data_IF_756686519315
#
_entry.id   IF_756686519315
#
_cell.length_a   1.000
_cell.length_b   1.000
_cell.length_c   1.000
_cell.angle_alpha   90.00
_cell.angle_beta   90.00
_cell.angle_gamma   90.00
#
_symmetry.space_group_name_H-M   'P 1'
#
loop_
_entity.id
_entity.type
_entity.pdbx_description
1 polymer ?
#
# COMPACT_ATOMS: atom_id res chain seq x y z
N UNK A 1 -10.22 -30.71 20.90
CA UNK A 1 -10.40 -30.37 19.40
C UNK A 1 -9.82 -29.32 18.74
N UNK A 2 -8.35 -29.69 18.42
CA UNK A 2 -7.33 -29.04 18.03
C UNK A 2 -7.37 -29.21 16.09
N UNK A 3 -7.26 -28.61 15.62
CA UNK A 3 -7.92 -28.50 13.62
C UNK A 3 -5.84 -28.69 13.75
N UNK A 4 -6.09 -30.28 13.27
CA UNK A 4 -5.09 -31.14 12.04
C UNK A 4 -5.11 -30.43 10.98
N UNK A 5 -4.16 -29.28 10.65
CA UNK A 5 -3.95 -28.58 9.29
C UNK A 5 -3.25 -30.11 8.32
N UNK A 6 -3.33 -30.67 7.82
CA UNK A 6 -2.58 -31.48 6.70
C UNK A 6 -1.45 -30.73 6.39
N UNK A 7 -0.23 -30.97 6.71
CA UNK A 7 0.58 -30.54 5.93
C UNK A 7 1.39 -31.78 5.28
N UNK A 8 0.96 -31.40 3.86
CA UNK A 8 1.49 -32.12 2.79
C UNK A 8 3.49 -32.15 2.78
N UNK A 9 4.10 -32.92 2.73
CA UNK A 9 5.43 -32.57 2.16
C UNK A 9 5.35 -32.46 0.96
N UNK A 10 5.94 -31.15 0.50
CA UNK A 10 6.17 -30.58 -0.69
C UNK A 10 7.14 -30.36 -0.98
N UNK A 11 7.71 -30.16 -2.55
CA UNK A 11 8.40 -30.01 -3.19
C UNK A 11 9.86 -29.93 -2.75
N UNK A 12 10.02 -28.45 -1.82
CA UNK A 12 10.70 -27.60 -1.13
C UNK A 12 11.93 -28.61 -0.17
N UNK A 13 11.31 -29.77 0.47
CA UNK A 13 11.81 -30.65 1.52
C UNK A 13 13.04 -31.39 0.75
N UNK A 14 12.79 -31.78 -0.35
CA UNK A 14 13.91 -32.48 -1.29
C UNK A 14 15.36 -31.75 -1.68
N UNK A 15 15.10 -30.73 -1.83
CA UNK A 15 15.46 -29.89 -2.26
C UNK A 15 17.03 -29.16 -1.26
N UNK A 16 15.98 -29.20 0.00
CA UNK A 16 16.43 -28.73 1.42
C UNK A 16 17.54 -29.93 1.66
N UNK A 17 17.05 -31.05 1.87
CA UNK A 17 17.88 -32.15 2.00
C UNK A 17 19.08 -31.84 0.91
N UNK A 18 19.28 -32.06 -0.48
CA UNK A 18 20.02 -31.91 -1.16
C UNK A 18 21.04 -30.46 -0.71
N UNK A 19 20.34 -29.24 0.10
CA UNK A 19 22.17 -28.60 0.10
C UNK A 19 22.16 -29.01 1.60
N UNK A 20 21.68 -29.20 2.65
CA UNK A 20 21.94 -29.82 3.81
C UNK A 20 23.10 -31.07 4.23
N UNK A 21 23.12 -31.90 3.00
CA UNK A 21 24.07 -33.30 2.33
C UNK A 21 25.41 -32.50 2.18
N UNK A 22 25.47 -31.00 1.72
CA UNK A 22 26.88 -30.65 1.54
C UNK A 22 27.49 -30.05 2.17
N UNK A 23 26.67 -29.66 3.58
CA UNK A 23 27.61 -29.15 4.94
C UNK A 23 28.13 -30.80 5.59
N UNK A 24 29.19 -30.25 5.77
CA UNK A 24 30.34 -31.66 6.42
C UNK A 24 29.89 -31.28 8.32
N UNK A 25 29.09 -31.62 8.23
CA UNK A 25 28.15 -31.52 9.99
C UNK A 25 27.09 -32.54 9.38
N UNK A 26 26.63 -33.42 11.14
CA UNK A 26 25.59 -34.86 10.79
C UNK A 26 24.37 -33.89 11.19
N UNK A 27 23.45 -33.50 10.46
CA UNK A 27 22.03 -32.91 10.10
C UNK A 27 21.06 -34.20 10.19
N UNK A 28 19.87 -34.09 11.41
CA UNK A 28 19.13 -34.89 11.45
C UNK A 28 17.60 -34.08 10.91
N UNK A 29 16.71 -34.29 9.62
CA UNK A 29 15.71 -34.20 9.39
C UNK A 29 14.53 -35.11 9.64
N UNK A 30 13.41 -33.80 10.55
CA UNK A 30 12.34 -35.17 11.17
C UNK A 30 11.01 -34.60 10.25
N UNK A 31 10.14 -35.73 9.69
CA UNK A 31 9.16 -35.29 9.30
C UNK A 31 8.24 -35.26 10.14
N UNK A 32 7.04 -33.98 9.85
CA UNK A 32 6.24 -33.94 10.25
C UNK A 32 5.23 -35.36 10.68
N UNK A 33 4.16 -34.99 11.23
CA UNK A 33 3.35 -36.17 12.25
C UNK A 33 2.62 -36.36 10.51
N UNK A 34 2.16 -37.57 10.69
CA UNK A 34 1.04 -37.93 9.53
C UNK A 34 1.71 -37.43 8.28
N UNK A 35 3.10 -37.76 8.13
CA UNK A 35 3.87 -37.40 6.73
C UNK A 35 4.11 -39.32 6.45
N UNK A 36 3.03 -39.27 4.84
CA UNK A 36 3.11 -40.73 4.23
C UNK A 36 4.93 -41.04 4.39
N UNK A 37 4.92 -42.43 4.49
CA UNK A 37 5.37 -43.55 4.99
C UNK A 37 6.67 -43.24 3.09
N UNK A 38 5.85 -43.48 2.46
CA UNK A 38 6.75 -43.50 1.10
C UNK A 38 7.81 -42.36 0.88
N UNK A 39 6.94 -41.03 1.38
CA UNK A 39 7.80 -39.64 1.18
C UNK A 39 8.72 -39.36 2.35
N UNK A 40 9.03 -40.47 3.37
CA UNK A 40 10.27 -39.98 4.04
C UNK A 40 11.45 -41.41 4.15
N UNK A 41 11.19 -42.08 2.70
CA UNK A 41 12.56 -42.31 2.00
C UNK A 41 14.02 -42.02 1.76
N UNK A 42 14.89 -42.51 1.97
CA UNK A 42 16.18 -41.72 1.15
C UNK A 42 15.73 -41.88 -0.02
N UNK A 43 15.16 -42.97 -1.22
CA UNK A 43 15.26 -43.03 -2.39
C UNK A 43 14.76 -41.94 -2.41
N UNK A 44 13.37 -41.20 -1.91
CA UNK A 44 12.12 -40.54 -2.52
C UNK A 44 12.98 -38.98 -2.02
N UNK A 45 14.21 -38.73 -1.11
CA UNK A 45 14.52 -37.59 -0.73
C UNK A 45 15.75 -37.38 -1.45
N UNK A 46 16.63 -38.46 -2.21
CA UNK A 46 17.29 -38.73 -3.27
C UNK A 46 17.00 -38.38 -4.61
N UNK A 47 16.11 -38.63 -4.93
CA UNK A 47 15.89 -38.99 -6.63
C UNK A 47 15.62 -36.82 -6.81
N UNK A 48 16.11 -36.91 -7.99
CA UNK A 48 16.29 -36.18 -8.74
C UNK A 48 14.97 -35.64 -9.30
N UNK A 49 13.90 -34.76 -8.59
CA UNK A 49 12.54 -34.88 -9.24
C UNK A 49 12.72 -34.05 -10.37
N UNK A 50 13.29 -34.60 -11.32
CA UNK A 50 12.56 -34.64 -13.38
C UNK A 50 10.73 -33.89 -12.80
N UNK A 51 10.76 -32.81 -12.53
CA UNK A 51 9.39 -32.12 -12.93
C UNK A 51 9.18 -30.21 -12.72
N UNK A 52 8.70 -30.23 -13.78
CA UNK A 52 8.03 -28.68 -13.61
C UNK A 52 8.02 -27.99 -12.81
N UNK A 53 7.70 -28.50 -11.45
CA UNK A 53 7.12 -27.64 -10.13
C UNK A 53 8.51 -26.83 -9.79
N UNK A 54 9.46 -26.28 -10.65
CA UNK A 54 9.31 -24.80 -10.41
C UNK A 54 9.05 -24.35 -9.83
N UNK A 55 8.90 -24.09 -8.70
CA UNK A 55 8.32 -22.78 -7.77
C UNK A 55 9.10 -21.66 -8.51
N UNK A 56 8.23 -21.69 -9.55
CA UNK A 56 8.06 -19.82 -9.80
C UNK A 56 8.12 -18.95 -8.39
N UNK A 57 9.81 -18.86 -7.74
CA UNK A 57 9.57 -18.13 -6.37
C UNK A 57 9.86 -16.72 -7.49
N UNK A 58 8.73 -15.97 -7.04
CA UNK A 58 8.28 -14.38 -7.60
C UNK A 58 9.53 -14.05 -7.49
N UNK A 59 10.43 -13.20 -8.23
CA UNK A 59 11.97 -12.91 -7.84
C UNK A 59 11.68 -11.68 -6.82
N UNK A 60 11.61 -12.02 -5.28
CA UNK A 60 11.64 -10.78 -4.46
C UNK A 60 11.71 -9.53 -5.15
N UNK A 61 10.90 -8.83 -4.93
CA UNK A 61 11.38 -7.31 -5.30
C UNK A 61 12.86 -7.06 -4.49
N UNK A 62 14.04 -6.34 -5.19
CA UNK A 62 15.06 -6.06 -4.61
C UNK A 62 14.51 -4.52 -3.90
N UNK A 63 14.87 -4.07 -2.88
CA UNK A 63 14.94 -2.88 -2.32
C UNK A 63 15.15 -2.10 -3.01
N UNK A 64 13.88 -0.56 -3.29
CA UNK A 64 14.28 0.69 -3.92
C UNK A 64 15.13 1.42 -3.69
N UNK A 65 15.82 2.20 -3.85
CA UNK A 65 16.63 3.10 -3.15
C UNK A 65 15.54 4.14 -2.92
N UNK A 66 14.72 4.44 -4.04
CA UNK A 66 13.08 5.44 -3.58
C UNK A 66 11.99 4.77 -2.67
N UNK A 67 12.56 3.96 -1.96
CA UNK A 67 11.58 3.68 -0.52
C UNK A 67 11.55 4.31 0.24
N UNK A 68 12.84 4.39 0.68
CA UNK A 68 13.59 5.35 1.60
C UNK A 68 12.69 6.43 1.34
N UNK A 69 12.24 6.89 0.74
CA UNK A 69 11.11 8.09 0.71
C UNK A 69 9.62 8.35 1.53
N UNK A 70 9.25 6.67 0.93
CA UNK A 70 8.51 6.48 1.63
C UNK A 70 8.30 6.11 2.80
N UNK A 71 9.35 5.42 3.35
CA UNK A 71 9.46 5.52 4.91
C UNK A 71 9.77 6.84 5.98
N UNK A 72 10.34 7.35 5.00
CA UNK A 72 10.68 8.91 5.29
C UNK A 72 9.38 9.37 5.96
N UNK A 73 8.34 9.76 4.87
CA UNK A 73 6.92 9.74 4.93
C UNK A 73 6.40 9.48 6.07
N UNK A 74 6.19 8.22 6.84
CA UNK A 74 6.13 7.43 7.68
C UNK A 74 6.96 8.19 9.08
N UNK A 75 8.09 8.46 9.03
CA UNK A 75 9.04 8.72 10.07
C UNK A 75 8.59 10.03 10.38
N UNK A 76 8.15 10.80 9.97
CA UNK A 76 7.71 12.02 9.55
C UNK A 76 6.19 11.99 10.58
N UNK A 77 5.28 11.29 10.04
CA UNK A 77 4.11 11.25 10.71
C UNK A 77 4.09 10.79 11.68
N UNK A 78 4.68 9.31 12.04
CA UNK A 78 4.81 8.43 13.53
C UNK A 78 5.52 9.86 14.79
N UNK A 79 6.52 10.78 14.19
CA UNK A 79 6.99 11.57 15.18
C UNK A 79 5.99 13.39 15.47
N UNK A 80 4.98 12.73 15.32
CA UNK A 80 4.04 14.17 15.35
C UNK A 80 3.13 13.63 16.60
N UNK A 81 2.89 14.19 17.65
CA UNK A 81 2.63 13.74 19.00
C UNK A 81 0.74 13.23 18.94
N UNK A 82 -0.04 14.02 17.55
CA UNK A 82 -0.95 13.44 17.81
C UNK A 82 -1.42 12.47 16.23
N UNK A 83 -0.51 12.08 15.30
CA UNK A 83 -0.39 11.74 13.93
C UNK A 83 -1.70 10.08 14.76
N UNK A 84 -2.76 9.78 13.61
CA UNK A 84 -3.23 9.11 13.40
C UNK A 84 -2.26 7.89 12.90
N UNK A 85 -2.35 6.68 13.82
CA UNK A 85 -1.68 5.37 13.26
C UNK A 85 -1.98 4.87 12.05
N UNK A 86 -0.19 4.69 11.21
CA UNK A 86 -0.70 4.71 9.55
C UNK A 86 -0.81 2.73 9.58
N UNK A 87 -2.22 2.50 9.02
CA UNK A 87 -2.46 1.08 9.01
C UNK A 87 -1.94 0.69 7.18
N UNK A 88 -2.10 -0.06 6.47
CA UNK A 88 -1.90 -1.15 5.57
C UNK A 88 -2.83 0.37 4.37
N UNK A 89 -3.49 0.50 4.79
CA UNK A 89 -4.47 1.05 3.69
C UNK A 89 -4.14 2.47 3.90
N UNK A 90 -3.95 3.43 4.95
CA UNK A 90 -3.28 4.77 4.83
C UNK A 90 -1.90 4.35 4.21
N UNK A 91 -1.01 3.54 4.44
CA UNK A 91 0.26 3.23 3.47
C UNK A 91 -0.03 2.98 2.27
N UNK A 92 -1.09 2.70 1.69
CA UNK A 92 -1.26 2.45 0.36
C UNK A 92 -1.20 3.79 -0.31
N UNK A 93 -2.06 4.20 0.52
CA UNK A 93 -2.39 5.63 0.61
C UNK A 93 -1.09 6.79 -0.11
N UNK A 94 -0.37 6.73 0.72
CA UNK A 94 0.81 7.77 0.89
C UNK A 94 1.59 7.19 -0.25
N UNK A 95 1.96 5.54 -0.73
CA UNK A 95 2.39 5.41 -1.42
C UNK A 95 1.69 6.10 -3.52
N UNK A 96 0.69 5.69 -3.21
CA UNK A 96 -0.25 6.59 -4.24
C UNK A 96 0.32 8.14 -4.36
N UNK A 97 0.21 8.67 -3.55
CA UNK A 97 0.15 9.92 -3.35
C UNK A 97 1.84 10.64 -4.11
N UNK A 98 2.98 9.97 -3.48
CA UNK A 98 4.07 10.09 -3.31
C UNK A 98 4.68 9.31 -4.92
N UNK A 99 4.01 8.63 -5.61
CA UNK A 99 3.80 7.98 -6.95
C UNK A 99 3.52 9.13 -7.70
N UNK A 100 2.68 9.87 -7.51
CA UNK A 100 1.44 10.65 -7.95
C UNK A 100 2.54 12.24 -8.45
N UNK A 101 3.39 12.61 -7.03
CA UNK A 101 3.98 13.52 -6.84
C UNK A 101 5.47 13.29 -8.20
N UNK A 102 5.51 11.83 -8.30
CA UNK A 102 6.72 12.00 -9.59
C UNK A 102 7.84 10.86 -8.67
N UNK A 103 7.81 10.18 -7.50
CA UNK A 103 8.92 9.07 -7.09
C UNK A 103 8.44 8.14 -7.57
N UNK A 104 9.51 7.58 -8.18
CA UNK A 104 9.57 6.06 -9.18
C UNK A 104 9.25 4.93 -8.03
N UNK A 105 8.17 4.47 -7.56
CA UNK A 105 7.82 3.87 -7.02
C UNK A 105 8.20 2.38 -7.08
N UNK A 106 7.89 2.17 -8.60
CA UNK A 106 7.62 0.98 -9.61
C UNK A 106 6.18 0.37 -9.54
N UNK A 107 5.20 0.96 -8.65
CA UNK A 107 3.71 0.32 -8.77
C UNK A 107 3.04 0.96 -9.40
N UNK A 108 2.38 -0.11 -10.05
CA UNK A 108 0.86 0.05 -11.06
C UNK A 108 -0.21 0.60 -10.17
N UNK A 109 -0.81 1.70 -10.04
CA UNK A 109 -2.28 2.19 -9.39
C UNK A 109 -3.25 2.24 -10.40
N UNK A 110 -4.13 1.17 -9.79
CA UNK A 110 -5.69 0.93 -10.55
C UNK A 110 -6.99 0.86 -9.68
N UNK A 111 -7.64 1.80 -10.33
CA UNK A 111 -8.95 2.06 -9.82
C UNK A 111 -9.68 0.51 -9.09
N UNK A 112 -9.85 1.03 -7.95
CA UNK A 112 -10.78 -0.32 -7.09
C UNK A 112 -12.28 0.27 -6.65
N UNK A 113 -12.83 -0.53 -5.76
CA UNK A 113 -13.46 -0.12 -5.12
C UNK A 113 -13.08 0.44 -3.52
N UNK A 114 -11.85 0.64 -3.59
CA UNK A 114 -11.56 1.16 -1.99
C UNK A 114 -10.87 2.35 -2.94
N UNK A 115 -10.58 3.54 -3.93
CA UNK A 115 -9.66 4.14 -4.54
C UNK A 115 -8.75 3.55 -5.27
N UNK A 116 -7.50 4.36 -5.29
CA UNK A 116 -6.44 3.84 -6.02
C UNK A 116 -5.50 2.77 -5.04
N UNK A 117 -5.51 1.49 -5.71
CA UNK A 117 -4.32 0.30 -5.23
C UNK A 117 -3.70 -0.33 -6.15
N UNK A 118 -2.39 -0.83 -5.71
CA UNK A 118 -1.28 -1.69 -6.12
C UNK A 118 -1.43 -2.79 -5.06
N UNK A 119 -0.93 -3.95 -5.63
CA UNK A 119 -0.54 -4.77 -5.33
C UNK A 119 1.15 -4.93 -4.57
N UNK A 120 1.80 -4.33 -5.47
CA UNK A 120 3.17 -4.17 -4.76
C UNK A 120 3.52 -3.85 -3.91
N UNK A 121 2.29 -2.69 -3.68
CA UNK A 121 2.49 -2.20 -2.18
C UNK A 121 2.89 -3.05 -0.87
N UNK A 122 2.05 -4.39 -0.92
CA UNK A 122 2.10 -5.09 -0.51
C UNK A 122 3.54 -6.18 0.06
N UNK A 123 3.82 -6.19 -1.27
CA UNK A 123 5.24 -7.00 -1.43
C UNK A 123 6.08 -6.11 -1.07
N UNK A 124 6.24 -4.30 -1.17
CA UNK A 124 7.07 -3.78 -1.04
C UNK A 124 7.05 -3.61 0.74
N UNK A 125 6.22 -3.76 1.35
CA UNK A 125 6.24 -3.38 2.71
C UNK A 125 7.14 -5.09 3.28
N UNK A 126 6.53 -6.02 2.67
CA UNK A 126 7.41 -7.42 3.28
C UNK A 126 8.63 -6.82 3.06
N UNK A 127 8.99 -6.45 1.71
CA UNK A 127 10.70 -6.37 1.50
C UNK A 127 11.41 -5.26 2.82
N UNK A 128 10.14 -3.92 2.40
CA UNK A 128 10.70 -3.30 3.91
C UNK A 128 11.04 -3.78 5.24
N UNK A 129 10.05 -4.52 5.60
CA UNK A 129 9.74 -5.57 7.18
C UNK A 129 11.34 -6.24 6.69
N UNK A 130 11.64 -7.07 5.91
CA UNK A 130 13.19 -8.10 6.03
C UNK A 130 14.00 -7.11 6.15
N UNK A 131 14.07 -5.95 5.74
CA UNK A 131 15.48 -4.74 5.80
C UNK A 131 14.95 -4.75 7.25
N UNK A 132 14.35 -4.45 8.08
CA UNK A 132 13.81 -4.13 9.54
C UNK A 132 13.61 -2.10 9.46
N UNK A 133 13.03 -1.71 7.89
CA UNK A 133 12.94 -0.68 7.55
C UNK A 133 11.65 -0.14 8.38
N UNK A 134 10.38 -0.93 8.63
CA UNK A 134 9.15 -0.77 8.66
C UNK A 134 8.67 -2.15 9.63
N UNK A 135 7.90 -2.02 10.55
CA UNK A 135 7.12 -3.40 11.59
C UNK A 135 6.26 -2.86 12.12
N UNK A 136 5.16 -4.18 11.34
CA UNK A 136 3.74 -4.62 11.54
C UNK A 136 3.72 -4.89 13.40
N UNK A 137 2.44 -3.55 14.04
CA UNK A 137 2.19 -3.83 15.26
C UNK A 137 1.03 -3.89 15.61
N UNK A 138 0.09 -4.81 16.34
CA UNK A 138 -1.17 -5.47 16.31
C UNK A 138 -1.65 -4.21 17.58
N UNK A 139 -2.35 -3.09 17.06
CA UNK A 139 -3.80 -2.25 17.99
C UNK A 139 -4.49 -2.10 17.89
N UNK A 140 -5.18 -3.06 19.17
CA UNK A 140 -6.59 -3.71 19.43
C UNK A 140 -6.70 -4.57 18.10
N UNK A 141 -7.60 -4.04 17.40
CA UNK A 141 -7.97 -4.55 16.32
C UNK A 141 -7.92 -4.36 14.85
N UNK A 142 -7.02 -3.36 15.12
CA UNK A 142 -5.68 -2.79 13.57
C UNK A 142 -4.41 -3.21 13.96
N UNK A 143 -4.02 -3.47 12.24
CA UNK A 143 -1.89 -4.06 12.37
C UNK A 143 -1.82 -2.09 12.10
N UNK A 144 -0.84 -1.61 12.66
CA UNK A 144 -0.28 -0.84 12.28
C UNK A 144 1.49 -0.82 11.74
N UNK A 145 1.20 0.06 10.96
CA UNK A 145 3.11 -0.14 10.42
C UNK A 145 3.85 1.23 10.76
N UNK A 146 4.76 0.29 11.53
CA UNK A 146 6.08 1.65 12.17
C UNK A 146 7.15 1.86 11.38
N UNK A 147 7.74 2.73 12.09
CA UNK A 147 9.01 2.51 11.39
C UNK A 147 10.15 1.31 12.25
N UNK A 148 11.09 0.73 11.71
CA UNK A 148 11.70 -0.55 12.04
C UNK A 148 12.85 0.28 12.36
N UNK A 149 13.51 -0.23 13.43
CA UNK A 149 14.78 0.04 14.29
C UNK A 149 16.41 -0.23 13.49
N UNK A 150 15.83 -0.30 12.03
CA UNK A 150 17.23 -0.51 11.29
C UNK A 150 16.80 1.05 10.52
N UNK A 151 15.96 1.73 10.26
CA UNK A 151 15.64 3.27 9.59
C UNK A 151 16.68 3.77 9.99
N UNK A 152 16.74 4.28 10.98
CA UNK A 152 17.64 5.42 11.63
C UNK A 152 18.67 5.61 10.89
N UNK A 153 19.34 4.30 10.98
CA UNK A 153 20.84 4.37 10.94
C UNK A 153 21.14 4.44 9.38
N UNK A 154 19.75 3.43 8.80
CA UNK A 154 20.43 3.46 7.16
C UNK A 154 19.59 4.44 6.42
N UNK A 155 18.72 5.35 7.03
CA UNK A 155 18.69 6.65 6.79
C UNK A 155 19.50 7.70 6.11
N UNK A 156 20.76 7.73 6.86
CA UNK A 156 21.90 8.16 6.49
C UNK A 156 22.76 8.20 5.39
N UNK A 157 22.45 6.42 4.92
CA UNK A 157 22.70 5.95 3.28
C UNK A 157 22.35 6.78 2.30
N UNK A 158 20.67 6.56 2.63
CA UNK A 158 19.84 7.21 1.47
C UNK A 158 19.54 8.72 1.76
N UNK A 159 20.48 9.74 2.20
CA UNK A 159 19.95 10.98 2.75
C UNK A 159 20.01 11.29 0.91
N UNK A 160 20.78 10.94 0.39
CA UNK A 160 20.58 11.58 -0.92
C UNK A 160 19.19 11.80 -2.11
N UNK A 161 18.53 10.58 -1.72
CA UNK A 161 17.49 9.91 -2.45
C UNK A 161 16.28 11.05 -1.29
N UNK A 162 16.43 10.63 -0.03
CA UNK A 162 15.38 11.56 0.57
C UNK A 162 15.41 13.25 0.64
N UNK A 163 16.54 13.41 0.40
CA UNK A 163 16.72 14.88 0.31
C UNK A 163 16.27 15.28 -1.22
N UNK A 164 16.71 14.59 -2.76
CA UNK A 164 15.67 14.77 -3.31
C UNK A 164 14.09 15.25 -3.54
N UNK A 165 14.07 14.32 -3.10
CA UNK A 165 12.38 14.47 -2.92
C UNK A 165 11.88 14.53 -1.71
N UNK A 166 12.44 15.64 -0.62
CA UNK A 166 12.23 16.59 0.33
C UNK A 166 10.97 16.96 0.26
N UNK A 167 10.76 18.18 -1.03
CA UNK A 167 9.57 18.77 -0.86
C UNK A 167 8.28 17.91 -1.28
N UNK A 168 8.43 16.97 -1.64
CA UNK A 168 7.23 16.12 -2.08
C UNK A 168 6.56 15.00 -0.30
N UNK A 169 7.65 15.20 0.21
CA UNK A 169 8.19 14.30 1.52
C UNK A 169 6.99 15.16 2.29
N UNK A 170 7.35 16.60 2.44
CA UNK A 170 7.17 17.20 3.30
C UNK A 170 5.58 17.84 2.92
N UNK A 171 5.23 17.51 1.96
CA UNK A 171 3.82 17.75 0.83
C UNK A 171 2.92 16.57 0.97
N UNK A 172 3.25 15.52 1.05
CA UNK A 172 2.52 14.40 1.35
C UNK A 172 2.55 14.05 3.08
N UNK A 173 3.57 14.47 3.95
CA UNK A 173 3.22 14.67 5.17
C UNK A 173 2.47 15.50 5.57
N UNK A 174 2.38 17.09 4.94
CA UNK A 174 1.14 17.85 5.15
C UNK A 174 0.01 17.11 5.10
N UNK A 175 -0.19 17.21 4.11
CA UNK A 175 -1.64 15.79 3.78
C UNK A 175 -2.31 14.93 4.44
N UNK A 176 -1.63 14.31 4.86
CA UNK A 176 -1.87 13.00 5.75
C UNK A 176 -1.64 13.31 7.65
N UNK A 177 -0.96 14.19 7.39
CA UNK A 177 -1.18 14.99 9.02
C UNK A 177 -2.21 15.64 9.65
N UNK A 178 -3.49 16.04 8.52
CA UNK A 178 -4.67 16.41 8.42
C UNK A 178 -5.64 14.87 8.58
N UNK A 179 -5.22 14.18 8.20
CA UNK A 179 -5.88 12.79 7.88
C UNK A 179 -6.81 12.21 9.14
N UNK A 180 -7.82 12.31 9.94
CA UNK A 180 -8.71 11.91 10.71
C UNK A 180 -8.78 10.27 10.58
N UNK A 181 -8.98 9.42 9.89
CA UNK A 181 -9.22 8.12 9.88
C UNK A 181 -9.00 7.69 7.74
N UNK A 182 -9.24 6.05 7.93
CA UNK A 182 -8.66 5.56 6.53
C UNK A 182 -9.64 6.12 5.42
N UNK A 183 -11.21 6.49 6.03
CA UNK A 183 -11.92 6.81 4.96
C UNK A 183 -11.77 7.58 4.34
N UNK A 184 -11.09 8.74 5.15
CA UNK A 184 -11.05 10.41 4.34
C UNK A 184 -9.94 10.08 3.97
N UNK A 185 -8.68 8.92 4.28
CA UNK A 185 -7.78 8.90 3.31
C UNK A 185 -7.80 8.22 1.84
N UNK A 186 -8.91 7.33 1.72
CA UNK A 186 -9.69 6.72 0.31
C UNK A 186 -10.33 7.80 0.24
N UNK A 187 -11.09 8.86 0.24
CA UNK A 187 -11.69 9.87 -0.40
C UNK A 187 -10.69 10.89 -1.01
N UNK A 188 -9.57 11.32 -0.28
CA UNK A 188 -8.50 12.23 -0.55
C UNK A 188 -8.00 11.22 -1.99
N UNK A 189 -7.61 10.15 -1.78
CA UNK A 189 -6.77 9.79 -2.80
C UNK A 189 -7.99 9.01 -4.05
N UNK A 190 -9.05 8.92 -4.03
CA UNK A 190 -10.05 8.58 -5.16
C UNK A 190 -10.05 10.01 -5.72
N UNK A 191 -10.33 11.20 -5.19
CA UNK A 191 -10.41 12.56 -5.63
C UNK A 191 -9.02 12.65 -6.79
N UNK A 192 -7.75 12.58 -6.26
CA UNK A 192 -6.95 13.08 -6.71
C UNK A 192 -6.47 11.98 -8.06
N UNK A 193 -6.44 11.04 -7.95
CA UNK A 193 -7.25 10.03 -8.99
C UNK A 193 -8.01 9.92 -10.10
N UNK A 194 -9.58 10.29 -9.37
CA UNK A 194 -10.13 10.76 -10.32
C UNK A 194 -9.68 12.06 -11.42
N UNK A 195 -9.08 12.93 -10.74
CA UNK A 195 -8.86 14.03 -11.35
C UNK A 195 -7.95 13.80 -12.57
N UNK A 196 -6.76 12.76 -12.55
CA UNK A 196 -5.48 12.53 -13.46
C UNK A 196 -6.66 11.74 -14.50
N UNK A 197 -7.30 10.75 -14.01
CA UNK A 197 -7.96 9.78 -15.14
C UNK A 197 -8.40 11.00 -16.11
N UNK A 198 -9.53 11.79 -15.63
CA UNK A 198 -10.18 12.92 -16.32
C UNK A 198 -9.41 13.59 -16.97
N UNK A 199 -8.35 14.37 -16.64
CA UNK A 199 -7.50 14.92 -17.59
C UNK A 199 -6.69 14.30 -18.31
N UNK A 200 -6.20 12.75 -18.30
CA UNK A 200 -5.84 11.83 -19.48
C UNK A 200 -6.63 11.65 -20.29
N UNK A 201 -8.00 11.56 -20.17
CA UNK A 201 -9.11 11.46 -21.37
C UNK A 201 -9.61 12.78 -21.68
N UNK A 202 -9.55 14.03 -21.24
CA UNK A 202 -9.90 14.67 -21.96
C UNK A 202 -8.46 15.68 -22.58
N UNK A 203 -7.75 15.10 -23.45
CA UNK A 203 -6.62 15.51 -23.32
C UNK A 203 -6.24 17.00 -24.38
N UNK A 204 -7.29 17.32 -24.83
CA UNK A 204 -7.07 18.65 -25.18
C UNK A 204 -7.03 20.26 -23.95
N UNK A 205 -5.61 20.55 -24.35
CA UNK A 205 -5.29 21.62 -22.97
C UNK A 205 -5.61 22.62 -22.89
N UNK A 206 -6.81 22.77 -22.99
CA UNK A 206 -7.81 24.14 -22.28
C UNK A 206 -9.37 23.39 -21.77
N UNK A 207 -9.27 22.32 -21.49
CA UNK A 207 -10.23 21.99 -20.73
C UNK A 207 -10.72 21.92 -18.97
N UNK A 208 -10.55 22.66 -18.22
CA UNK A 208 -10.30 22.37 -16.69
C UNK A 208 -11.71 21.82 -16.28
N UNK A 209 -10.91 20.53 -15.79
CA UNK A 209 -11.94 19.95 -15.14
C UNK A 209 -12.98 20.35 -14.37
N UNK A 210 -13.81 20.38 -14.10
CA UNK A 210 -15.14 21.55 -13.21
C UNK A 210 -15.12 20.34 -12.17
N UNK A 211 -15.34 21.23 -10.69
CA UNK A 211 -15.82 20.47 -9.35
C UNK A 211 -16.81 19.43 -9.99
N UNK A 212 -17.71 20.05 -10.47
CA UNK A 212 -19.17 18.81 -11.00
C UNK A 212 -18.75 17.63 -11.67
N UNK A 213 -17.96 17.76 -13.00
CA UNK A 213 -17.51 16.71 -13.45
C UNK A 213 -16.73 15.66 -12.74
N UNK A 214 -15.70 16.13 -11.83
CA UNK A 214 -15.61 15.30 -10.89
C UNK A 214 -16.34 15.31 -10.14
N UNK A 215 -17.14 15.29 -9.21
CA UNK A 215 -18.37 15.27 -8.34
C UNK A 215 -18.67 13.78 -8.94
N UNK A 216 -19.32 14.08 -10.35
CA UNK A 216 -20.34 13.48 -10.79
C UNK A 216 -19.55 11.82 -11.29
N UNK A 217 -17.83 12.10 -11.65
CA UNK A 217 -17.36 10.81 -12.18
C UNK A 217 -17.22 10.11 -10.71
N UNK A 218 -16.67 10.50 -9.85
CA UNK A 218 -16.55 9.72 -8.51
C UNK A 218 -18.00 9.23 -8.06
N UNK A 219 -18.96 9.44 -8.42
CA UNK A 219 -20.43 8.81 -7.72
C UNK A 219 -20.91 7.95 -8.55
N UNK A 220 -20.60 7.76 -10.30
CA UNK A 220 -20.78 6.72 -10.93
C UNK A 220 -19.75 5.58 -10.51
N UNK A 221 -18.89 5.73 -10.14
CA UNK A 221 -17.38 5.05 -9.63
C UNK A 221 -18.28 4.50 -8.51
N UNK A 222 -18.60 5.18 -7.55
CA UNK A 222 -18.73 4.77 -6.04
C UNK A 222 -20.42 4.71 -5.76
N UNK A 223 -20.83 4.49 -6.87
CA UNK A 223 -22.52 4.12 -6.32
C UNK A 223 -22.99 3.80 -5.22
N UNK A 224 -22.57 3.29 -4.37
CA UNK A 224 -23.31 3.41 -2.84
C UNK A 224 -22.84 5.10 -2.39
N UNK A 225 -22.25 5.49 -2.06
CA UNK A 225 -22.07 6.69 -2.26
C UNK A 225 -23.20 7.95 -2.69
N UNK A 226 -24.06 7.83 -3.91
CA UNK A 226 -24.69 8.14 -4.29
C UNK A 226 -26.04 8.48 -3.21
N UNK A 227 -25.98 6.91 -3.07
CA UNK A 227 -27.19 7.25 -1.60
C UNK A 227 -27.31 7.45 -0.15
N UNK A 228 -25.95 8.36 0.04
CA UNK A 228 -25.67 8.48 1.14
C UNK A 228 -25.32 10.18 1.13
N UNK A 229 -26.46 10.96 1.86
CA UNK A 229 -26.16 12.69 1.55
C UNK A 229 -24.80 13.07 2.12
N UNK A 230 -24.75 12.72 3.37
CA UNK A 230 -22.95 13.07 4.26
C UNK A 230 -21.97 13.05 3.70
N UNK A 231 -22.01 11.36 2.99
CA UNK A 231 -21.10 11.16 2.23
C UNK A 231 -21.02 11.89 0.61
N UNK A 232 -22.18 12.71 -0.32
CA UNK A 232 -21.85 13.58 -1.02
C UNK A 232 -21.54 14.65 -0.76
N UNK A 233 -21.66 15.00 0.40
CA UNK A 233 -21.70 16.88 1.11
C UNK A 233 -19.88 16.66 1.45
N UNK A 234 -19.50 15.47 2.19
CA UNK A 234 -17.94 15.07 2.48
C UNK A 234 -17.37 15.52 1.31
N UNK A 235 -17.73 14.05 0.35
CA UNK A 235 -16.58 14.71 -0.73
C UNK A 235 -16.92 15.65 -1.96
N UNK A 236 -17.68 16.72 -1.64
CA UNK A 236 -17.83 17.96 -2.31
C UNK A 236 -16.94 18.66 -1.18
N UNK A 237 -16.55 18.72 0.18
CA UNK A 237 -15.97 19.56 0.91
C UNK A 237 -14.45 18.89 0.53
N UNK A 238 -14.45 17.70 0.59
CA UNK A 238 -12.60 16.97 -0.26
C UNK A 238 -12.51 17.64 -1.18
N UNK A 239 -13.38 17.77 -2.17
CA UNK A 239 -12.98 18.56 -3.31
C UNK A 239 -12.41 19.71 -3.59
N UNK A 240 -12.92 20.60 -2.68
CA UNK A 240 -13.02 22.05 -2.30
C UNK A 240 -11.85 22.16 -1.58
N UNK A 241 -11.58 21.47 -0.78
CA UNK A 241 -10.63 21.48 0.16
C UNK A 241 -9.39 21.01 -0.46
N UNK A 242 -9.00 20.07 -1.59
CA UNK A 242 -8.21 19.67 -2.30
C UNK A 242 -7.48 20.84 -3.37
N UNK A 243 -8.56 21.41 -3.84
CA UNK A 243 -8.41 22.87 -4.59
C UNK A 243 -7.69 23.77 -4.10
N UNK A 244 -7.79 24.53 -2.76
CA UNK A 244 -7.93 25.61 -2.26
C UNK A 244 -6.30 24.88 -1.33
N UNK A 245 -5.92 24.07 -1.25
CA UNK A 245 -4.78 23.37 -0.80
C UNK A 245 -3.94 22.57 -2.08
N UNK A 246 -4.05 23.51 -3.21
CA UNK A 246 -3.56 23.25 -4.38
C UNK A 246 -3.04 21.54 -4.76
N UNK A 247 -3.51 20.55 -4.59
CA UNK A 247 -3.69 19.20 -4.97
C UNK A 247 -3.84 19.11 -5.76
N UNK A 248 -4.91 19.87 -6.52
CA UNK A 248 -5.72 19.16 -7.80
C UNK A 248 -5.96 20.88 -8.31
N UNK A 249 -6.06 21.40 -9.61
CA UNK A 249 -6.83 22.39 -10.57
C UNK A 249 -7.58 21.90 -11.23
N UNK A 250 -9.12 22.65 -10.53
CA UNK A 250 -10.42 22.54 -10.82
C UNK A 250 -11.16 23.84 -11.27
N UNK A 251 -12.03 23.81 -12.12
CA UNK A 251 -12.82 25.22 -12.57
C UNK A 251 -14.07 25.08 -11.55
N UNK A 252 -14.05 26.05 -10.80
CA UNK A 252 -15.18 26.74 -9.86
C UNK A 252 -16.67 25.91 -10.21
N UNK A 253 -17.96 25.40 -9.41
CA UNK A 253 -19.23 25.06 -9.74
C UNK A 253 -19.87 25.43 -9.03
N UNK A 254 -20.87 26.36 -8.85
CA UNK A 254 -21.94 26.25 -7.89
C UNK A 254 -22.78 25.17 -7.30
N UNK A 255 -22.72 24.57 -8.00
CA UNK A 255 -23.59 23.14 -8.16
C UNK A 255 -23.51 22.56 -7.29
N UNK A 256 -21.89 22.29 -6.53
CA UNK A 256 -21.92 21.60 -5.09
C UNK A 256 -22.36 21.97 -4.26
N UNK A 257 -23.06 20.70 -3.41
CA UNK A 257 -23.55 20.36 -2.33
C UNK A 257 -22.82 21.05 -1.08
N UNK A 258 -23.71 22.06 -0.52
CA UNK A 258 -22.99 22.78 0.64
C UNK A 258 -23.36 22.26 2.06
N UNK A 259 -22.75 22.44 3.49
CA UNK A 259 -23.02 22.02 4.34
C UNK A 259 -24.42 22.25 4.57
N UNK A 260 -24.46 23.38 4.23
CA UNK A 260 -26.06 23.99 4.50
C UNK A 260 -27.32 23.33 4.02
N UNK A 261 -27.18 22.62 2.93
CA UNK A 261 -27.61 21.97 2.13
C UNK A 261 -28.76 20.58 2.53
N UNK A 262 -26.83 20.03 3.60
CA UNK A 262 -27.93 18.83 4.03
C UNK A 262 -28.46 19.11 5.66
N UNK A 263 -28.21 20.12 6.07
CA UNK A 263 -28.87 20.64 7.44
C UNK A 263 -30.78 21.25 6.97
N UNK A 264 -31.15 21.52 5.78
CA UNK A 264 -31.99 22.05 5.02
C UNK A 264 -32.95 20.91 4.92
N UNK A 265 -32.53 19.14 5.16
CA UNK A 265 -33.41 18.50 4.35
C UNK A 265 -33.43 17.63 5.59
N UNK A 266 -33.02 17.32 6.81
CA UNK A 266 -32.90 16.67 8.23
C UNK A 266 -34.23 17.48 9.30
#
# INVERSE_FOLDING_TARGET
VANTHNFQMTTPDTQYQQKLNKLDIPVEIYAPYGTSKKLITTDFLDSELQGEFLVKGKRREKLRPEWAALVEVLSQLEAQPYANPVGRVIFQKICYIMTKLGLDTGFQFERNSYGPYANEVKEAISVLANKNWVVETQLGKMTAIKVGPAYPKDRKEYHSQIQQFRSKIEKTVDLFSRIKNTDQAEEIATVIFAVQKLKSERATEKDTVSEQDLFNYILEWKKPWQKNEQKRVNLAETIRNLEMLSWVKLSFSESLPTPSDAAAVA
#
